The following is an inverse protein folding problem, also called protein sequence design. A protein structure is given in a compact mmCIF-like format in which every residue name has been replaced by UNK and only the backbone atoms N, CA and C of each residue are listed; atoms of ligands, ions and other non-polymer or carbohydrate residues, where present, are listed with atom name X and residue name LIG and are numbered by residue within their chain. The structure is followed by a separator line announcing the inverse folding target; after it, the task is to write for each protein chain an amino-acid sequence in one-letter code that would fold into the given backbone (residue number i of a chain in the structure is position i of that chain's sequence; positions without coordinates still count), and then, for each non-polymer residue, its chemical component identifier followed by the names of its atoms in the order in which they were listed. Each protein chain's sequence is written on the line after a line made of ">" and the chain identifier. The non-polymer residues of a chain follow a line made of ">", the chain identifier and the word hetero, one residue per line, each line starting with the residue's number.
data_IF_716954666293
#
_entry.id   IF_716954666293
#
_cell.length_a   1.000
_cell.length_b   1.000
_cell.length_c   1.000
_cell.angle_alpha   90.00
_cell.angle_beta   90.00
_cell.angle_gamma   90.00
#
_symmetry.space_group_name_H-M   'P 1'
#
loop_
_entity.id
_entity.type
_entity.pdbx_description
1 polymer ?
#
# COMPACT_ATOMS: atom_id res chain seq x y z
N UNK A 1 -23.21 11.35 1.04
CA UNK A 1 -22.23 10.37 0.24
C UNK A 1 -23.55 9.51 -0.60
N UNK A 2 -23.39 9.12 -1.86
CA UNK A 2 -24.13 7.91 -2.58
C UNK A 2 -23.88 6.69 -2.10
N UNK A 3 -24.83 6.03 -2.59
CA UNK A 3 -24.83 4.76 -2.29
C UNK A 3 -23.37 4.11 -2.65
N UNK A 4 -22.64 4.68 -3.47
CA UNK A 4 -21.75 4.07 -4.56
C UNK A 4 -20.15 4.71 -3.98
N UNK A 5 -19.94 5.91 -3.43
CA UNK A 5 -19.39 6.30 -2.53
C UNK A 5 -18.95 5.99 -1.35
N UNK A 6 -20.25 5.29 -0.62
CA UNK A 6 -20.33 4.71 1.12
C UNK A 6 -19.95 3.10 0.89
N UNK A 7 -20.08 2.35 -0.15
CA UNK A 7 -19.65 1.48 -0.32
C UNK A 7 -18.05 1.14 -0.87
N UNK A 8 -17.88 1.89 -1.35
CA UNK A 8 -16.44 2.51 -2.02
C UNK A 8 -15.28 2.79 -0.80
N UNK A 9 -16.26 3.68 0.30
CA UNK A 9 -15.48 4.15 1.35
C UNK A 9 -15.31 2.50 2.22
N UNK A 10 -16.18 1.85 2.11
CA UNK A 10 -16.10 0.32 2.61
C UNK A 10 -15.29 -0.61 2.49
N UNK A 11 -14.93 -0.60 1.34
CA UNK A 11 -14.19 -1.15 0.04
C UNK A 11 -12.77 -0.61 0.66
N UNK A 12 -12.46 0.77 0.70
CA UNK A 12 -11.28 1.29 1.07
C UNK A 12 -10.32 0.80 2.58
N UNK A 13 -11.67 0.82 3.32
CA UNK A 13 -11.09 0.49 4.78
C UNK A 13 -11.15 -0.66 4.87
N UNK A 14 -11.58 -2.02 4.12
CA UNK A 14 -11.23 -3.38 3.92
C UNK A 14 -9.88 -3.59 3.39
N UNK A 15 -9.58 -2.95 2.59
CA UNK A 15 -8.26 -2.97 2.51
C UNK A 15 -7.54 -2.44 2.57
N UNK A 16 -7.49 -1.39 3.64
CA UNK A 16 -6.64 -1.18 4.85
C UNK A 16 -6.32 -2.32 5.93
N UNK A 17 -7.51 -3.32 6.44
CA UNK A 17 -7.45 -4.51 6.99
C UNK A 17 -6.57 -5.18 6.10
N UNK A 18 -6.60 -5.57 5.02
CA UNK A 18 -5.85 -6.42 4.73
C UNK A 18 -4.22 -6.87 5.03
N UNK A 19 -4.12 -4.93 4.39
CA UNK A 19 -3.23 -4.44 4.00
C UNK A 19 -2.04 -4.54 5.66
N UNK A 20 -3.02 -4.13 6.56
CA UNK A 20 -2.38 -4.11 7.98
C UNK A 20 -1.86 -5.64 8.58
N UNK A 21 -3.00 -6.28 8.23
CA UNK A 21 -2.12 -8.07 8.04
C UNK A 21 -1.04 -8.69 7.15
N UNK A 22 -0.80 -7.95 5.98
CA UNK A 22 0.07 -8.26 5.07
C UNK A 22 1.57 -7.67 5.83
N UNK A 23 1.70 -6.51 6.62
CA UNK A 23 3.07 -6.45 7.31
C UNK A 23 3.63 -7.33 7.81
N UNK A 24 2.20 -8.65 9.15
CA UNK A 24 3.08 -9.30 9.58
C UNK A 24 3.59 -10.38 8.76
N UNK A 25 2.64 -10.76 7.56
CA UNK A 25 3.07 -11.78 6.44
C UNK A 25 4.26 -11.53 5.83
N UNK A 26 4.91 -10.63 5.16
CA UNK A 26 5.51 -10.01 4.59
C UNK A 26 7.14 -9.96 5.35
N UNK A 27 6.78 -9.67 6.59
CA UNK A 27 8.00 -9.34 7.75
C UNK A 27 8.55 -10.67 8.14
N UNK A 28 7.82 -11.69 8.27
CA UNK A 28 7.52 -13.21 8.69
C UNK A 28 7.95 -14.17 7.24
N UNK A 29 7.90 -13.78 6.35
CA UNK A 29 8.66 -14.30 4.83
C UNK A 29 9.87 -13.97 4.30
N UNK A 30 10.22 -12.47 5.13
CA UNK A 30 11.17 -11.94 4.15
C UNK A 30 12.72 -12.76 5.14
N UNK A 31 12.31 -13.90 5.89
CA UNK A 31 13.25 -14.81 6.23
C UNK A 31 13.57 -16.16 5.56
N UNK A 32 12.86 -15.91 4.46
CA UNK A 32 12.59 -16.89 3.37
C UNK A 32 12.60 -16.90 2.23
N UNK A 33 12.04 -16.05 2.34
CA UNK A 33 11.95 -15.19 0.90
C UNK A 33 12.44 -13.87 0.39
N UNK A 34 13.93 -13.81 -0.87
CA UNK A 34 13.90 -12.41 -0.56
C UNK A 34 13.25 -11.20 -1.45
N UNK A 35 13.54 -9.79 -0.89
CA UNK A 35 12.19 -8.88 -1.28
C UNK A 35 11.39 -8.68 -2.09
N UNK A 36 12.38 -8.84 -3.09
CA UNK A 36 11.83 -8.48 -4.88
C UNK A 36 11.33 -9.76 -5.43
N UNK A 37 11.86 -10.87 -4.49
CA UNK A 37 11.46 -12.23 -5.28
C UNK A 37 9.87 -12.63 -4.75
N UNK A 38 9.79 -11.78 -3.53
CA UNK A 38 8.25 -11.89 -2.86
C UNK A 38 7.31 -11.06 -3.80
N UNK A 39 7.64 -9.61 -4.59
CA UNK A 39 6.90 -9.16 -5.02
C UNK A 39 7.47 -9.55 -6.77
N UNK A 40 7.90 -10.59 -7.00
CA UNK A 40 7.80 -10.95 -8.23
C UNK A 40 6.82 -11.97 -8.54
N UNK A 41 6.21 -13.10 -7.30
CA UNK A 41 5.41 -13.91 -6.99
C UNK A 41 3.96 -13.30 -6.91
N UNK A 42 4.00 -12.50 -6.01
CA UNK A 42 2.73 -11.69 -5.52
C UNK A 42 1.94 -10.98 -6.81
N UNK A 43 2.70 -10.40 -7.56
CA UNK A 43 2.19 -9.74 -8.64
C UNK A 43 1.83 -10.12 -9.70
N UNK A 44 3.04 -11.77 -9.85
CA UNK A 44 1.85 -12.64 -10.77
C UNK A 44 1.11 -12.88 -10.26
N UNK A 45 0.64 -13.43 -9.11
CA UNK A 45 -0.39 -14.27 -9.10
C UNK A 45 -1.99 -12.97 -9.15
N UNK A 46 -1.62 -12.27 -8.33
CA UNK A 46 -2.64 -11.24 -8.55
C UNK A 46 -2.48 -10.67 -10.60
N UNK A 47 -1.38 -10.55 -11.08
CA UNK A 47 -1.86 -10.05 -12.70
C UNK A 47 -2.52 -11.49 -13.48
N UNK A 48 -2.16 -12.79 -13.30
CA UNK A 48 -2.56 -13.79 -13.70
C UNK A 48 -4.05 -13.68 -13.11
N UNK A 49 -4.84 -14.15 -12.05
CA UNK A 49 -5.62 -14.00 -11.30
C UNK A 49 -6.75 -13.17 -11.97
N UNK A 50 -6.59 -11.97 -11.86
CA UNK A 50 -7.48 -10.84 -12.02
C UNK A 50 -7.40 -11.26 -13.87
N UNK A 51 -6.52 -11.29 -14.56
CA UNK A 51 -6.76 -11.18 -16.21
C UNK A 51 -7.56 -12.63 -16.22
N UNK A 52 -7.49 -13.53 -15.48
CA UNK A 52 -8.62 -14.84 -16.02
C UNK A 52 -9.79 -14.53 -15.62
N UNK A 53 -10.12 -14.15 -14.49
CA UNK A 53 -11.07 -13.15 -14.00
C UNK A 53 -12.07 -12.63 -14.79
N UNK A 54 -11.36 -11.65 -15.24
CA UNK A 54 -12.12 -10.10 -15.98
C UNK A 54 -11.35 -10.77 -17.59
N UNK A 55 -10.81 -11.77 -18.17
CA UNK A 55 -10.48 -11.81 -19.69
C UNK A 55 -11.30 -11.00 -20.57
N UNK A 56 -12.13 -10.51 -20.30
CA UNK A 56 -13.17 -9.59 -21.46
C UNK A 56 -12.68 -8.08 -21.38
N UNK A 57 -12.11 -7.55 -20.38
CA UNK A 57 -11.73 -6.62 -20.15
C UNK A 57 -10.17 -6.05 -20.89
N UNK A 58 -9.78 -7.16 -21.44
CA UNK A 58 -8.26 -6.94 -22.17
C UNK A 58 -8.55 -6.60 -23.67
N UNK A 59 -9.86 -7.11 -23.74
CA UNK A 59 -10.63 -5.71 -25.25
C UNK A 59 -10.72 -4.79 -25.14
N UNK A 60 -10.37 -3.92 -24.33
CA UNK A 60 -10.53 -2.65 -24.09
C UNK A 60 -9.29 -2.25 -23.88
N UNK A 61 -7.87 -3.00 -23.83
CA UNK A 61 -6.51 -2.47 -24.13
C UNK A 61 -6.64 -1.87 -25.71
N UNK A 62 -6.04 -0.30 -24.87
CA UNK A 62 -5.33 0.42 -26.51
C UNK A 62 -3.90 1.23 -25.87
N UNK A 63 -3.38 1.72 -26.69
CA UNK A 63 -2.19 2.45 -26.48
C UNK A 63 -2.12 3.25 -25.35
N UNK A 64 -3.37 4.32 -25.31
CA UNK A 64 -3.41 4.95 -23.68
C UNK A 64 -3.06 4.21 -22.99
N UNK A 65 -4.13 3.31 -22.64
CA UNK A 65 -4.26 2.47 -21.52
C UNK A 65 -2.77 1.27 -21.01
N UNK A 66 -2.54 1.21 -22.09
CA UNK A 66 -1.04 0.43 -22.10
C UNK A 66 -0.19 1.21 -21.29
N UNK A 67 0.07 2.46 -21.46
CA UNK A 67 0.99 3.28 -21.15
C UNK A 67 0.83 3.80 -19.57
N UNK A 68 -0.55 4.22 -19.60
CA UNK A 68 -1.11 4.22 -18.03
C UNK A 68 -0.86 3.30 -17.35
N UNK A 69 -1.17 2.16 -17.53
CA UNK A 69 -0.44 0.76 -16.82
C UNK A 69 1.20 0.86 -16.73
N UNK A 70 1.49 1.09 -17.21
CA UNK A 70 2.90 1.10 -17.38
C UNK A 70 3.44 2.09 -16.54
N UNK A 71 2.61 3.25 -16.47
CA UNK A 71 3.66 4.15 -15.29
C UNK A 71 2.82 4.12 -14.18
N UNK A 72 1.80 3.63 -13.74
CA UNK A 72 0.96 2.95 -12.23
C UNK A 72 1.51 1.55 -12.10
N UNK A 73 1.98 0.83 -12.89
CA UNK A 73 2.82 -0.16 -13.13
C UNK A 73 3.97 -0.08 -12.15
N UNK A 74 4.97 0.84 -12.97
CA UNK A 74 5.88 1.38 -12.14
C UNK A 74 6.22 1.85 -11.22
N UNK A 75 5.22 3.00 -10.62
CA UNK A 75 4.99 3.54 -9.35
C UNK A 75 4.40 2.35 -8.50
N UNK A 76 4.05 1.47 -8.85
CA UNK A 76 3.15 0.26 -7.78
C UNK A 76 4.78 -0.36 -7.21
N UNK A 77 5.94 -0.72 -8.32
CA UNK A 77 6.71 -1.47 -8.52
C UNK A 77 7.85 -0.79 -7.06
N UNK A 78 8.19 0.63 -7.66
CA UNK A 78 8.49 1.26 -6.97
C UNK A 78 8.67 1.33 -5.34
N UNK A 79 7.19 1.56 -5.05
CA UNK A 79 6.77 1.94 -4.13
C UNK A 79 7.20 0.75 -2.64
N UNK A 80 6.58 -0.33 -3.81
CA UNK A 80 7.34 -1.88 -2.81
C UNK A 80 7.89 -1.83 -2.80
N UNK A 81 9.16 -1.88 -4.13
CA UNK A 81 10.69 -2.41 -3.69
C UNK A 81 11.23 -1.32 -2.35
N UNK A 82 10.85 -0.45 -2.22
CA UNK A 82 11.38 0.36 -1.38
C UNK A 82 10.93 0.10 -0.19
N UNK A 83 9.78 -0.19 0.21
CA UNK A 83 8.78 -0.82 1.16
C UNK A 83 9.17 -2.09 1.83
N UNK A 84 9.26 -3.12 0.68
CA UNK A 84 9.47 -4.35 1.35
C UNK A 84 11.52 -4.51 1.71
N UNK A 85 11.73 -3.89 0.67
CA UNK A 85 13.57 -3.65 1.09
C UNK A 85 13.65 -2.94 2.66
N UNK A 86 13.35 -2.25 2.40
CA UNK A 86 13.21 -0.86 3.89
C UNK A 86 12.62 -2.06 4.93
N UNK A 87 11.41 -2.86 4.81
CA UNK A 87 10.78 -3.92 6.13
C UNK A 87 11.92 -4.79 6.55
N UNK A 88 13.43 -4.96 5.88
CA UNK A 88 14.19 -5.84 6.17
C UNK A 88 14.95 -4.99 7.42
N UNK A 89 15.10 -4.09 7.30
CA UNK A 89 16.40 -3.35 8.36
C UNK A 89 15.01 -2.14 9.15
N UNK A 90 13.88 -2.28 9.67
CA UNK A 90 12.88 -1.62 10.26
C UNK A 90 12.01 -2.76 11.08
N UNK A 91 11.06 -2.29 11.87
CA UNK A 91 10.13 -3.34 12.22
C UNK A 91 8.52 -3.00 11.54
N UNK A 92 7.90 -4.27 11.64
CA UNK A 92 6.51 -3.99 10.87
C UNK A 92 5.67 -2.91 11.12
N UNK A 93 5.88 -2.95 12.22
CA UNK A 93 5.10 -1.68 12.57
C UNK A 93 5.89 0.02 12.42
N UNK A 94 6.62 0.28 12.35
CA UNK A 94 7.65 1.35 11.81
C UNK A 94 7.26 1.45 10.06
N UNK A 95 7.75 0.49 9.84
CA UNK A 95 7.48 0.42 8.29
C UNK A 95 5.78 0.56 7.92
N UNK A 96 5.17 -0.06 8.38
CA UNK A 96 3.62 0.06 8.14
C UNK A 96 3.11 1.92 8.27
N UNK A 97 3.61 2.27 9.56
CA UNK A 97 4.18 3.54 9.88
C UNK A 97 4.22 4.85 9.03
N UNK A 98 5.60 4.68 8.89
CA UNK A 98 5.90 5.55 7.48
C UNK A 98 5.38 5.69 6.12
N UNK A 99 5.40 4.41 5.88
CA UNK A 99 4.34 4.43 4.81
C UNK A 99 3.45 5.41 4.56
N UNK A 100 2.22 5.35 5.35
CA UNK A 100 1.62 6.44 5.54
C UNK A 100 1.26 7.90 5.49
N UNK A 101 2.99 8.34 5.32
CA UNK A 101 3.16 9.63 4.73
C UNK A 101 2.43 10.08 3.54
N UNK A 102 1.67 9.02 2.65
CA UNK A 102 1.58 9.60 2.07
C UNK A 102 -0.12 9.91 1.97
N UNK A 103 -0.49 10.10 3.11
CA UNK A 103 -1.83 10.79 3.88
C UNK A 103 -1.35 11.98 3.56
N UNK A 104 -0.38 12.71 3.46
CA UNK A 104 -0.22 14.33 3.58
C UNK A 104 -0.07 14.43 1.77
N UNK A 105 0.67 13.66 1.61
CA UNK A 105 1.73 13.79 0.53
C UNK A 105 0.64 14.03 -0.83
N UNK A 106 -0.83 13.29 -0.60
CA UNK A 106 -1.37 13.21 -1.67
C UNK A 106 -2.13 14.44 -2.16
N UNK A 107 -3.08 15.32 -0.63
CA UNK A 107 -3.61 16.38 -0.98
C UNK A 107 -2.57 17.11 -1.25
N UNK A 108 -1.02 16.96 -0.89
CA UNK A 108 -0.48 18.45 -1.22
C UNK A 108 0.33 18.35 -3.09
N UNK A 109 0.18 17.24 -3.76
CA UNK A 109 0.76 16.89 -4.95
C UNK A 109 -0.59 17.05 -5.70
N UNK A 110 -1.76 16.72 -5.11
CA UNK A 110 -2.63 17.22 -5.68
C UNK A 110 -3.37 18.39 -6.21
N UNK A 111 -2.94 18.85 -5.18
CA UNK A 111 -3.68 20.64 -5.39
C UNK A 111 -2.78 21.08 -6.39
N UNK A 112 -1.57 20.99 -7.09
CA UNK A 112 -1.01 21.99 -8.07
C UNK A 112 -1.83 21.35 -9.22
N UNK A 113 -1.87 19.55 -9.46
CA UNK A 113 -2.08 19.07 -10.39
C UNK A 113 -3.51 19.33 -11.42
N UNK A 114 -4.34 19.58 -9.81
CA UNK A 114 -5.90 19.71 -10.49
C UNK A 114 -6.31 21.05 -10.11
N UNK A 115 -5.78 22.10 -9.74
CA UNK A 115 -6.09 23.11 -9.39
C UNK A 115 -6.95 23.56 -8.64
N UNK A 116 -7.43 22.70 -7.76
CA UNK A 116 -8.49 22.74 -6.55
C UNK A 116 -7.59 22.26 -4.82
N UNK A 117 -7.20 23.20 -4.19
CA UNK A 117 -7.27 23.67 -3.15
C UNK A 117 -8.14 22.57 -2.30
N UNK A 118 -7.54 21.90 -1.67
CA UNK A 118 -8.16 20.55 -0.17
C UNK A 118 -9.06 21.64 0.55
N UNK A 119 -9.88 21.44 1.17
CA UNK A 119 -10.64 21.75 2.46
C UNK A 119 -9.07 21.98 3.74
N UNK A 120 -9.21 23.16 4.27
CA UNK A 120 -8.82 23.25 5.69
C UNK A 120 -8.62 21.62 6.53
N UNK A 121 -10.13 21.01 6.67
CA UNK A 121 -10.31 20.18 7.16
C UNK A 121 -9.28 18.78 6.72
N UNK A 122 -9.16 18.89 5.80
CA UNK A 122 -8.31 17.14 5.15
C UNK A 122 -6.85 17.77 5.30
N UNK A 123 -6.11 19.15 5.58
CA UNK A 123 -5.34 19.08 5.94
C UNK A 123 -4.73 18.87 7.25
N UNK A 124 -6.24 19.36 7.96
CA UNK A 124 -6.01 19.08 9.79
C UNK A 124 -6.10 17.57 10.39
N UNK A 125 -7.12 16.63 9.54
CA UNK A 125 -7.00 15.33 9.54
C UNK A 125 -6.33 14.97 9.10
N UNK A 126 -5.46 14.99 7.94
CA UNK A 126 -3.68 14.64 7.69
C UNK A 126 -2.91 14.42 8.62
N UNK A 127 -2.85 15.62 9.52
CA UNK A 127 -1.71 15.99 10.42
C UNK A 127 -2.09 15.31 11.79
N UNK A 128 -3.30 15.44 11.63
CA UNK A 128 -4.01 14.38 13.21
C UNK A 128 -3.78 13.20 13.07
N UNK A 129 -3.92 12.66 11.77
CA UNK A 129 -3.96 11.32 11.73
C UNK A 129 -2.17 10.41 11.30
N UNK A 130 -1.10 11.90 10.78
CA UNK A 130 0.08 11.69 10.85
C UNK A 130 0.73 11.72 12.43
N UNK A 131 0.38 12.76 13.56
CA UNK A 131 0.39 12.62 14.69
C UNK A 131 -0.25 11.08 15.56
N UNK A 132 -0.95 10.85 15.21
CA UNK A 132 -1.85 9.51 15.52
C UNK A 132 -0.76 8.31 14.97
N UNK A 133 -0.66 8.62 13.80
CA UNK A 133 0.36 6.70 13.18
C UNK A 133 2.22 7.48 14.07
N UNK A 134 2.26 8.68 14.25
CA UNK A 134 4.06 8.82 15.19
C UNK A 134 3.55 8.43 16.76
N UNK A 135 2.78 8.34 17.26
CA UNK A 135 2.19 7.89 18.07
C UNK A 135 2.34 6.18 18.54
N UNK A 136 2.02 5.69 17.63
CA UNK A 136 1.58 4.29 17.10
C UNK A 136 3.23 3.82 17.18
N UNK A 137 4.12 4.28 15.94
CA UNK A 137 5.82 4.34 15.87
C UNK A 137 6.51 4.46 16.91
N UNK A 138 6.42 5.45 17.92
CA UNK A 138 7.29 5.90 19.31
C UNK A 138 7.21 4.55 20.17
N UNK A 139 6.11 3.71 20.22
CA UNK A 139 5.62 2.84 21.40
C UNK A 139 6.23 1.64 21.67
N UNK A 140 7.19 1.07 20.13
CA UNK A 140 8.30 0.34 20.65
C UNK A 140 9.39 0.56 21.02
N UNK A 141 9.59 0.02 22.39
CA UNK A 141 10.63 -0.27 22.83
C UNK A 141 12.12 1.49 23.03
N UNK A 142 13.02 0.68 23.75
CA UNK A 142 14.03 1.82 24.13
C UNK A 142 14.91 2.67 23.45
N UNK A 143 14.27 2.11 21.89
CA UNK A 143 14.86 2.93 20.32
C UNK A 143 14.36 4.20 20.32
N UNK A 144 15.41 5.28 20.94
CA UNK A 144 15.06 7.01 20.25
C UNK A 144 14.99 6.84 19.00
N UNK A 145 14.00 7.57 18.41
CA UNK A 145 13.27 7.98 17.35
C UNK A 145 14.03 8.88 16.94
N UNK A 146 15.10 9.33 17.37
CA UNK A 146 15.45 10.29 16.52
C UNK A 146 17.15 9.77 15.70
N UNK A 147 17.00 8.29 15.66
CA UNK A 147 17.88 7.37 15.18
C UNK A 147 17.04 6.94 13.64
N UNK A 148 17.10 7.41 12.59
CA UNK A 148 16.08 7.11 11.43
C UNK A 148 17.58 6.02 11.00
N UNK A 149 16.82 4.97 10.80
CA UNK A 149 17.78 3.79 9.97
C UNK A 149 17.51 3.56 8.40
N UNK A 150 17.75 3.39 7.62
CA UNK A 150 17.81 2.98 6.13
C UNK A 150 16.62 2.33 5.84
N UNK A 151 16.43 1.58 6.58
CA UNK A 151 14.56 1.23 6.33
C UNK A 151 13.65 1.93 6.82
N UNK A 152 13.79 3.31 7.18
CA UNK A 152 13.21 4.37 7.91
C UNK A 152 13.27 5.13 6.19
N UNK A 153 14.25 5.38 6.09
CA UNK A 153 13.96 6.18 5.32
C UNK A 153 13.35 5.85 3.62
N UNK A 154 13.95 4.41 3.39
CA UNK A 154 13.17 3.61 2.50
C UNK A 154 11.97 3.82 2.02
N UNK A 155 11.62 3.39 3.14
CA UNK A 155 9.59 3.55 3.64
C UNK A 155 9.11 5.00 3.53
N UNK A 156 9.77 5.75 3.99
CA UNK A 156 9.68 7.72 3.33
C UNK A 156 9.27 7.56 2.01
N UNK A 157 10.38 6.97 1.40
CA UNK A 157 10.54 7.06 -0.18
C UNK A 157 9.35 6.01 -0.57
N UNK A 158 9.21 5.05 0.03
CA UNK A 158 7.85 4.34 -0.50
C UNK A 158 6.41 4.98 -0.37
N UNK A 159 6.16 5.96 0.41
CA UNK A 159 5.47 6.82 0.59
C UNK A 159 4.98 7.95 -0.26
N UNK A 160 5.82 8.43 -0.82
CA UNK A 160 6.17 9.08 -2.35
C UNK A 160 5.47 8.72 -3.40
N UNK A 161 6.15 7.50 -3.69
CA UNK A 161 5.48 6.74 -4.69
C UNK A 161 4.27 5.79 -4.46
N UNK A 162 3.85 5.93 -3.68
CA UNK A 162 1.87 5.41 -2.87
C UNK A 162 1.41 6.55 -3.24
N UNK A 163 2.07 7.68 -2.90
CA UNK A 163 1.27 8.91 -2.90
C UNK A 163 0.51 9.14 -4.93
N UNK A 164 1.92 9.09 -5.09
CA UNK A 164 1.78 8.91 -6.93
C UNK A 164 1.42 8.18 -7.61
N UNK A 165 1.07 7.17 -7.07
CA UNK A 165 0.65 6.26 -7.46
C UNK A 165 -0.96 6.07 -7.29
N UNK A 166 -1.40 6.39 -6.09
CA UNK A 166 -3.14 7.04 -6.06
C UNK A 166 -3.50 7.72 -6.93
N UNK A 167 -2.51 8.94 -6.80
CA UNK A 167 -3.21 10.12 -7.36
C UNK A 167 -2.82 9.85 -9.54
N UNK A 168 -2.05 9.21 -9.83
CA UNK A 168 -2.12 8.47 -11.31
C UNK A 168 -3.15 8.06 -11.70
N UNK A 169 -3.65 6.26 -10.35
CA UNK A 169 -4.75 6.12 -11.22
C UNK A 169 -6.02 6.50 -10.90
N UNK A 170 -6.01 7.54 -9.97
CA UNK A 170 -6.94 8.29 -10.01
C UNK A 170 -7.11 9.48 -11.32
N UNK A 171 -6.31 9.79 -11.94
CA UNK A 171 -6.29 10.36 -13.13
C UNK A 171 -6.86 9.42 -14.11
N UNK A 172 -6.72 8.63 -14.26
CA UNK A 172 -6.69 7.52 -15.60
C UNK A 172 -8.46 7.28 -15.66
N UNK A 173 -8.82 7.20 -13.83
CA UNK A 173 -10.61 6.82 -14.05
C UNK A 173 -11.54 8.32 -14.38
N UNK A 174 -10.70 9.37 -13.72
CA UNK A 174 -11.26 10.52 -14.50
C UNK A 174 -11.13 10.63 -16.47
N UNK A 175 -10.21 10.50 -16.56
CA UNK A 175 -10.35 10.02 -18.25
C UNK A 175 -11.26 8.80 -19.02
N UNK A 176 -11.82 8.18 -18.03
CA UNK A 176 -13.07 7.03 -18.16
C UNK A 176 -11.92 5.71 -18.47
N UNK A 177 -10.89 5.63 -17.80
CA UNK A 177 -10.30 4.25 -17.85
C UNK A 177 -10.83 3.27 -16.80
N UNK A 178 -11.52 2.11 -17.70
CA UNK A 178 -11.90 1.16 -17.07
C UNK A 178 -11.02 0.37 -15.78
N UNK A 179 -11.09 0.72 -14.08
CA UNK A 179 -10.87 0.37 -13.18
C UNK A 179 -9.85 -0.76 -12.90
N UNK A 180 -10.47 -2.01 -13.63
CA UNK A 180 -10.04 -3.58 -13.62
C UNK A 180 -9.05 -3.66 -14.85
N UNK A 181 -9.20 -3.21 -15.55
CA UNK A 181 -8.13 -2.79 -16.96
C UNK A 181 -6.94 -2.49 -16.45
N UNK A 182 -6.72 -1.16 -15.56
CA UNK A 182 -5.60 -0.44 -15.19
C UNK A 182 -5.23 -1.19 -14.58
N UNK A 183 -5.43 -1.74 -13.08
CA UNK A 183 -5.11 -2.79 -12.18
C UNK A 183 -5.14 -4.51 -12.99
N UNK A 184 -4.94 -4.87 -13.60
CA UNK A 184 -4.51 -5.64 -14.44
C UNK A 184 -3.29 -5.69 -15.10
N UNK A 185 -3.07 -3.85 -15.74
CA UNK A 185 -1.86 -3.94 -16.19
C UNK A 185 -0.65 -3.33 -15.58
N UNK A 186 -1.23 -2.85 -14.38
CA UNK A 186 -0.26 -2.44 -13.46
C UNK A 186 0.04 -3.66 -12.49
N UNK A 187 -0.20 -4.40 -12.39
CA UNK A 187 0.24 -6.16 -11.71
C UNK A 187 0.95 -6.39 -12.50
N UNK A 188 0.95 -6.42 -14.08
CA UNK A 188 1.47 -7.12 -15.11
C UNK A 188 2.87 -6.59 -14.62
N UNK A 189 3.11 -5.06 -15.40
CA UNK A 189 4.02 -4.25 -15.37
C UNK A 189 5.27 -4.02 -14.44
N UNK A 190 4.17 -4.25 -13.00
CA UNK A 190 5.10 -4.38 -11.59
C UNK A 190 5.55 -5.82 -11.74
N UNK A 191 5.12 -6.91 -12.20
CA UNK A 191 5.55 -8.52 -12.35
C UNK A 191 7.11 -8.54 -13.09
N UNK A 192 6.74 -7.91 -13.98
CA UNK A 192 7.65 -7.93 -14.72
C UNK A 192 9.05 -6.89 -14.51
N UNK A 193 8.64 -5.71 -13.84
CA UNK A 193 10.10 -5.10 -13.68
C UNK A 193 10.61 -5.84 -12.33
N UNK A 194 9.26 -6.90 -11.45
CA UNK A 194 10.18 -7.38 -10.20
C UNK A 194 10.71 -8.71 -10.62
N UNK A 195 10.19 -9.29 -11.82
CA UNK A 195 11.52 -10.64 -12.66
C UNK A 195 12.61 -10.22 -13.09
N UNK A 196 12.71 -9.42 -13.57
CA UNK A 196 13.87 -8.29 -14.17
C UNK A 196 15.12 -8.02 -12.85
N UNK A 197 14.42 -6.87 -11.87
CA UNK A 197 15.11 -6.57 -10.76
C UNK A 197 15.42 -7.86 -9.82
N UNK A 198 14.70 -8.55 -9.40
CA UNK A 198 14.95 -9.73 -8.33
C UNK A 198 16.38 -10.42 -8.84
N UNK A 199 16.82 -11.37 -9.97
CA UNK A 199 17.85 -11.65 -9.94
C UNK A 199 19.16 -10.92 -9.32
N UNK A 200 18.57 -9.52 -10.47
CA UNK A 200 20.15 -8.31 -9.90
C UNK A 200 20.04 -7.70 -8.78
N UNK A 201 19.44 -7.58 -8.37
CA UNK A 201 19.19 -7.41 -6.73
C UNK A 201 19.94 -8.48 -5.77
N UNK A 202 19.19 -9.73 -5.96
CA UNK A 202 19.82 -10.70 -4.88
C UNK A 202 21.33 -10.95 -5.58
N UNK A 203 21.60 -10.98 -6.52
CA UNK A 203 22.94 -11.20 -6.96
C UNK A 203 24.37 -10.04 -6.57
N UNK A 204 23.77 -8.80 -6.69
CA UNK A 204 24.66 -7.48 -6.34
C UNK A 204 24.62 -7.37 -4.58
N UNK A 205 23.23 -7.74 -3.49
CA UNK A 205 23.12 -7.38 -2.57
C UNK A 205 23.92 -8.64 -1.36
N UNK A 206 23.05 -9.68 -1.95
CA UNK A 206 23.68 -11.03 -1.18
C UNK A 206 24.55 -12.31 -1.68
N UNK A 207 25.16 -11.35 -3.11
CA UNK A 207 26.47 -12.72 -3.97
C UNK A 207 25.90 -13.77 -4.44
N UNK A 208 24.37 -13.77 -4.27
CA UNK A 208 23.68 -15.09 -4.43
C UNK A 208 22.51 -14.81 -5.55
N UNK A 209 22.61 -15.08 -7.05
CA UNK A 209 21.29 -14.96 -7.52
C UNK A 209 20.22 -15.94 -7.75
N UNK A 210 20.48 -16.70 -6.70
CA UNK A 210 19.31 -18.18 -6.41
C UNK A 210 18.10 -17.74 -6.37
N UNK A 211 17.18 -18.61 -7.45
CA UNK A 211 16.10 -18.88 -6.99
C UNK A 211 15.86 -18.92 -5.38
N UNK A 212 14.41 -18.78 -5.05
CA UNK A 212 14.22 -19.34 -3.74
C UNK A 212 13.11 -19.95 -4.06
N UNK A 213 13.98 -21.37 -3.86
CA UNK A 213 13.09 -22.34 -4.06
C UNK A 213 11.98 -22.69 -2.92
N UNK A 214 12.89 -22.39 -1.85
CA UNK A 214 11.46 -22.41 -0.39
C UNK A 214 9.99 -21.63 -1.41
N UNK A 215 9.73 -20.80 -1.88
CA UNK A 215 8.57 -20.13 -2.17
C UNK A 215 7.71 -21.32 -2.87
N UNK A 216 8.66 -22.17 -3.82
CA UNK A 216 8.14 -23.68 -4.55
C UNK A 216 7.53 -25.10 -3.55
N UNK A 217 8.43 -24.88 -2.61
CA UNK A 217 8.74 -26.29 -1.47
C UNK A 217 7.99 -26.12 -0.32
N UNK A 218 7.82 -25.16 -0.08
CA UNK A 218 7.68 -24.99 1.73
C UNK A 218 6.34 -24.51 2.03
N UNK A 219 5.28 -24.95 2.33
CA UNK A 219 4.06 -25.19 2.32
C UNK A 219 3.24 -23.84 3.19
N UNK A 220 4.58 -23.69 4.28
CA UNK A 220 4.21 -21.88 5.20
C UNK A 220 4.19 -20.60 3.62
N UNK A 221 5.55 -21.00 3.12
CA UNK A 221 5.57 -19.90 2.09
C UNK A 221 4.90 -19.54 0.92
N UNK A 222 4.45 -20.78 0.59
CA UNK A 222 3.82 -20.75 -0.43
C UNK A 222 2.52 -20.03 0.25
N UNK A 223 1.55 -20.31 1.33
CA UNK A 223 0.42 -19.66 1.83
C UNK A 223 0.45 -18.35 2.15
N UNK A 224 1.74 -17.81 2.52
CA UNK A 224 1.98 -16.33 2.24
C UNK A 224 1.78 -15.92 0.92
N UNK A 225 2.70 -16.43 0.04
CA UNK A 225 2.41 -15.76 -1.16
C UNK A 225 1.26 -15.65 -1.98
N UNK A 226 0.54 -16.83 -1.72
CA UNK A 226 -0.63 -17.15 -2.13
C UNK A 226 -1.87 -15.84 -1.27
N UNK A 227 -1.38 -15.80 0.06
CA UNK A 227 -2.27 -15.07 0.97
C UNK A 227 -2.05 -13.66 0.31
N UNK A 228 -0.32 -12.99 0.00
CA UNK A 228 0.23 -11.71 -0.05
C UNK A 228 -0.72 -11.42 -1.70
N UNK A 229 -0.28 -12.17 -2.89
CA UNK A 229 -1.06 -12.15 -4.30
C UNK A 229 -2.52 -11.85 -4.30
N UNK A 230 -3.32 -13.33 -3.57
CA UNK A 230 -4.90 -12.94 -3.77
C UNK A 230 -5.12 -11.95 -3.21
N UNK A 231 -5.07 -11.78 -1.49
CA UNK A 231 -6.23 -10.94 -0.66
C UNK A 231 -5.21 -9.51 -0.89
N UNK A 232 -4.00 -9.50 -0.47
CA UNK A 232 -3.18 -8.60 -0.50
C UNK A 232 -2.82 -7.44 -1.78
N UNK A 233 -2.74 -8.25 -2.74
CA UNK A 233 -2.47 -7.78 -3.81
C UNK A 233 -4.07 -7.45 -5.14
N UNK A 234 -4.48 -8.99 -5.36
CA UNK A 234 -5.53 -8.74 -6.13
C UNK A 234 -6.87 -7.71 -5.21
N UNK A 235 -7.25 -8.32 -4.74
CA UNK A 235 -8.57 -7.93 -4.12
C UNK A 235 -8.47 -6.90 -3.48
N UNK A 236 -7.34 -6.52 -2.50
CA UNK A 236 -7.16 -4.91 -1.94
C UNK A 236 -7.03 -3.98 -3.00
N UNK A 237 -6.25 -3.92 -4.02
CA UNK A 237 -5.77 -2.86 -4.79
C UNK A 237 -7.11 -3.39 -5.55
N UNK A 238 -7.83 -4.41 -5.98
CA UNK A 238 -9.11 -3.96 -6.61
C UNK A 238 -10.16 -3.49 -6.17
N UNK A 239 -10.27 -3.52 -4.62
CA UNK A 239 -11.22 -2.42 -4.16
C UNK A 239 -10.78 -1.04 -3.75
N UNK A 240 -9.43 -1.02 -4.02
CA UNK A 240 -8.78 0.42 -3.96
C UNK A 240 -9.21 1.24 -5.19
N UNK A 241 -8.77 0.52 -5.97
CA UNK A 241 -8.74 1.25 -7.77
C UNK A 241 -10.05 1.34 -8.10
N UNK A 242 -10.97 0.75 -7.55
CA UNK A 242 -12.49 0.87 -7.49
C UNK A 242 -12.96 1.88 -6.79
N UNK A 243 -12.56 2.04 -5.22
CA UNK A 243 -13.01 3.03 -4.85
C UNK A 243 -12.31 4.33 -5.14
N UNK A 244 -10.85 4.65 -5.72
CA UNK A 244 -10.25 5.80 -6.23
C UNK A 244 -11.71 6.43 -7.51
N UNK A 245 -12.29 5.63 -8.25
CA UNK A 245 -13.46 6.52 -9.36
C UNK A 245 -14.43 7.07 -8.24
N UNK A 246 -15.07 6.50 -6.76
CA UNK A 246 -15.89 7.10 -6.55
C UNK A 246 -15.70 7.55 -5.35
N UNK A 247 -14.37 7.95 -4.55
CA UNK A 247 -13.57 8.93 -3.55
C UNK A 247 -12.93 9.57 -3.99
N UNK A 248 -13.16 10.96 -3.18
CA UNK A 248 -11.81 11.51 -3.58
C UNK A 248 -10.14 11.04 -3.03
N UNK A 249 -8.90 11.20 -3.95
CA UNK A 249 -7.87 10.60 -3.51
C UNK A 249 -7.68 10.67 -2.22
N UNK A 250 -7.80 12.05 -1.25
CA UNK A 250 -7.32 13.16 -0.22
C UNK A 250 -8.24 11.71 0.55
N UNK A 251 -8.97 11.77 0.20
CA UNK A 251 -10.33 11.34 1.47
C UNK A 251 -9.93 9.31 0.98
N UNK A 252 -9.95 8.69 0.54
CA UNK A 252 -9.30 7.80 0.38
C UNK A 252 -7.75 7.40 0.48
N UNK A 253 -7.03 8.11 1.18
CA UNK A 253 -5.72 8.01 1.23
C UNK A 253 -5.92 7.91 2.95
N UNK A 254 -6.39 9.10 3.68
CA UNK A 254 -7.11 8.68 4.98
C UNK A 254 -7.51 7.82 5.42
N UNK A 255 -8.75 6.96 4.73
CA UNK A 255 -9.48 5.61 5.08
C UNK A 255 -7.88 4.53 5.08
N UNK A 256 -7.35 4.49 4.09
CA UNK A 256 -6.23 3.48 3.54
C UNK A 256 -5.30 3.81 4.92
N UNK A 257 -5.28 5.09 5.86
CA UNK A 257 -3.82 5.52 6.87
C UNK A 257 -4.69 3.88 7.78
N UNK A 258 -5.86 3.49 8.11
CA UNK A 258 -6.12 2.11 8.76
C UNK A 258 -5.08 1.13 8.70
N UNK A 259 -4.59 1.14 7.58
CA UNK A 259 -3.79 0.16 7.76
C UNK A 259 -2.38 -0.21 8.92
N UNK A 260 -2.27 1.08 9.28
CA UNK A 260 -1.10 0.82 10.65
C UNK A 260 -1.95 0.88 11.67
N UNK A 261 -3.42 1.01 11.87
CA UNK A 261 -4.11 0.05 13.02
C UNK A 261 -4.02 -1.05 12.88
N UNK A 262 -4.39 -1.33 12.16
CA UNK A 262 -4.57 -2.78 12.04
C UNK A 262 -3.14 -3.35 12.16
N UNK A 263 -2.36 -3.06 10.95
CA UNK A 263 -1.08 -3.47 11.55
C UNK A 263 -0.36 -3.47 12.99
N UNK A 264 -0.73 -2.69 13.66
CA UNK A 264 -0.21 -2.48 15.07
C UNK A 264 -1.41 -3.58 15.89
N UNK A 265 -2.81 -3.38 15.40
CA UNK A 265 -3.44 -4.71 16.40
C UNK A 265 -2.99 -6.12 15.60
N UNK A 266 -2.49 -6.23 14.65
CA UNK A 266 -2.28 -7.90 14.11
C UNK A 266 -1.06 -7.62 14.62
N UNK A 267 -0.01 -6.99 14.35
CA UNK A 267 1.16 -7.04 15.35
C UNK A 267 1.04 -8.18 16.79
N UNK A 268 0.40 -6.91 17.36
CA UNK A 268 0.12 -7.41 18.88
C UNK A 268 -0.42 -9.06 19.23
N UNK A 269 -1.72 -9.31 18.11
CA UNK A 269 -2.21 -10.21 18.12
C UNK A 269 -1.14 -11.73 17.69
N UNK A 270 -0.73 -11.34 16.65
CA UNK A 270 0.18 -12.71 16.06
C UNK A 270 2.07 -12.78 16.27
N UNK A 271 2.09 -11.47 16.69
CA UNK A 271 3.74 -11.24 16.78
C UNK A 271 3.87 -11.29 18.57
N UNK A 272 2.69 -10.84 19.17
CA UNK A 272 2.94 -10.80 20.47
C UNK A 272 3.47 -9.33 20.76
N UNK A 273 3.32 -8.30 20.16
CA UNK A 273 3.61 -7.21 20.52
C UNK A 273 3.22 -6.37 21.49
N UNK A 274 3.38 -5.89 22.60
CA UNK A 274 2.50 -4.92 23.57
C UNK A 274 2.18 -3.87 23.10
N UNK A 275 0.42 -4.11 23.68
CA UNK A 275 0.32 -2.49 22.88
C UNK A 275 0.34 -1.57 24.09
N UNK A 276 1.10 -0.06 23.35
CA UNK A 276 1.49 0.22 24.59
C UNK A 276 0.26 1.44 24.88
N UNK A 277 -0.27 2.55 25.91
CA UNK A 277 -0.92 3.43 25.79
C UNK A 277 -0.71 4.54 24.94
N UNK A 278 0.74 4.87 24.37
CA UNK A 278 0.79 5.51 22.85
C UNK A 278 -0.11 5.42 22.00
N UNK A 279 0.37 4.10 21.45
CA UNK A 279 -0.65 3.15 20.61
C UNK A 279 -1.96 3.54 20.51
N UNK A 280 -2.88 3.37 21.32
CA UNK A 280 -4.40 3.56 21.66
C UNK A 280 -4.61 5.26 21.82
N UNK A 281 -3.33 6.13 21.78
CA UNK A 281 -4.10 7.34 21.57
C UNK A 281 -3.91 7.41 20.34
N UNK A 282 -2.67 7.04 19.58
CA UNK A 282 -2.48 7.07 18.10
C UNK A 282 -3.64 6.70 16.89
N UNK A 283 -4.31 5.62 17.44
CA UNK A 283 -5.57 4.92 16.74
C UNK A 283 -6.86 5.62 16.85
N UNK A 284 -7.01 6.05 17.96
CA UNK A 284 -7.99 7.45 18.47
C UNK A 284 -8.01 8.07 17.71
N UNK A 285 -6.96 9.19 17.48
CA UNK A 285 -6.33 9.89 16.99
C UNK A 285 -6.92 9.60 15.29
N UNK A 286 -6.53 8.86 14.72
CA UNK A 286 -6.17 8.13 13.07
C UNK A 286 -8.01 8.24 13.23
N UNK A 287 -8.59 7.66 13.88
CA UNK A 287 -10.38 7.86 13.88
C UNK A 287 -10.83 8.59 13.77
N UNK A 288 -10.65 9.38 14.40
CA UNK A 288 -10.75 10.92 14.52
C UNK A 288 -10.73 11.70 13.17
N UNK A 289 -9.53 11.57 12.65
CA UNK A 289 -8.99 12.37 11.74
C UNK A 289 -9.81 11.93 10.18
N UNK A 290 -9.98 10.85 10.28
CA UNK A 290 -11.60 10.12 9.57
C UNK A 290 -12.57 10.86 9.11
N UNK A 291 -12.99 11.06 10.88
CA UNK A 291 -14.49 11.05 11.30
C UNK A 291 -14.38 13.18 10.47
N UNK A 292 -13.72 13.46 10.88
CA UNK A 292 -13.34 14.91 10.83
C UNK A 292 -13.02 15.49 8.91
N UNK A 293 -12.50 14.46 8.19
CA UNK A 293 -12.04 14.91 6.97
C UNK A 293 -13.67 14.57 5.90
N UNK A 294 -14.53 13.64 6.94
CA UNK A 294 -15.98 13.44 6.37
C UNK A 294 -16.66 14.16 6.23
N UNK A 295 -17.09 14.38 7.36
CA UNK A 295 -18.41 15.20 7.84
C UNK A 295 -18.63 16.82 7.43
N UNK A 296 -16.53 17.57 7.24
CA UNK A 296 -17.03 19.13 6.74
C UNK A 296 -17.08 18.57 5.19
N UNK A 297 -16.96 17.33 4.50
CA UNK A 297 -17.03 17.37 2.64
C UNK A 297 -18.20 17.13 2.82
N UNK A 298 -19.55 17.34 3.54
CA UNK A 298 -21.18 18.22 3.24
C UNK A 298 -21.37 19.17 3.16
N UNK A 299 -21.23 19.80 3.30
CA UNK A 299 -20.90 21.47 3.18
C UNK A 299 -20.28 22.01 2.30
#
# INVERSE_FOLDING_TARGET
>A
MNKKSFFAAWGLLFTACIWGFAFVVVKDSLNSVGPIWMMAFRFTIAAVGLALIFIKKLKLLNKKTLIDGVITGAFLFLAYAVQTIGCNYTTAGKNAFLTTIYVILVPLISWPLYKKRPQIFVFIAAIMSLTGIGLLALSGGNDSLLKMNIGDILTLICGVFYALHIIWTERCYRNDDDPLLITILQFFFAAIFSWIVAPIYESILNGNPSFPMAALTNGRVILSMLYLGLFSTMIAFSLQNVGLKYVQPSFASLLLSFESVFGVLFSAIFLKEQLSFRMIIGCVLIFFAVILAETKKAE
#
